data_IF_325244736839
#
_entry.id   IF_325244736839
#
_cell.length_a   1.000
_cell.length_b   1.000
_cell.length_c   1.000
_cell.angle_alpha   90.00
_cell.angle_beta   90.00
_cell.angle_gamma   90.00
#
_symmetry.space_group_name_H-M   'P 1'
#
loop_
_entity.id
_entity.type
_entity.pdbx_description
1 polymer ?
#
# COMPACT_ATOMS: atom_id res chain seq x y z
N UNK A 1 -52.89 21.98 57.49
CA UNK A 1 -51.31 21.36 58.32
C UNK A 1 -50.99 20.45 57.91
N UNK A 2 -50.85 19.88 56.35
CA UNK A 2 -50.36 18.86 56.22
C UNK A 2 -48.78 19.26 55.48
N UNK A 3 -48.74 20.65 54.75
CA UNK A 3 -47.44 20.62 53.80
C UNK A 3 -46.24 20.89 54.62
N UNK A 4 -46.24 21.89 55.74
CA UNK A 4 -44.78 22.33 56.41
C UNK A 4 -44.36 20.95 56.54
N UNK A 5 -44.79 20.04 56.88
CA UNK A 5 -43.48 18.62 57.38
C UNK A 5 -42.64 17.82 55.94
N UNK A 6 -43.13 18.37 54.54
CA UNK A 6 -42.80 17.88 54.13
C UNK A 6 -41.47 18.95 53.54
N UNK A 7 -41.64 19.89 53.05
CA UNK A 7 -40.42 20.62 52.97
C UNK A 7 -39.79 20.82 54.11
N UNK A 8 -39.49 20.50 55.55
CA UNK A 8 -38.75 20.43 56.36
C UNK A 8 -37.61 18.81 56.23
N UNK A 9 -38.13 18.00 55.79
CA UNK A 9 -37.55 16.65 55.46
C UNK A 9 -36.96 16.52 54.72
N UNK A 10 -37.54 17.23 52.89
CA UNK A 10 -36.79 17.09 51.80
C UNK A 10 -35.37 18.43 52.05
N UNK A 11 -36.05 19.12 52.62
CA UNK A 11 -34.46 20.53 52.91
C UNK A 11 -32.82 19.63 53.59
N UNK A 12 -33.66 18.59 54.85
CA UNK A 12 -33.25 17.77 55.42
C UNK A 12 -32.24 16.84 54.96
N UNK A 13 -32.89 16.25 54.04
CA UNK A 13 -31.92 15.09 53.29
C UNK A 13 -31.11 15.70 52.15
N UNK A 14 -31.49 16.98 51.69
CA UNK A 14 -30.55 17.85 50.79
C UNK A 14 -29.28 18.18 51.26
N UNK A 15 -29.41 18.66 52.35
CA UNK A 15 -28.39 19.24 53.06
C UNK A 15 -27.38 18.06 53.92
N UNK A 16 -27.84 17.03 54.11
CA UNK A 16 -27.17 15.88 54.47
C UNK A 16 -26.54 15.57 53.00
N UNK A 17 -26.58 15.08 51.82
CA UNK A 17 -26.50 14.19 50.73
C UNK A 17 -25.46 15.40 50.29
N UNK A 18 -25.58 16.93 50.50
CA UNK A 18 -24.51 17.90 49.56
C UNK A 18 -23.09 17.61 50.72
N UNK A 19 -23.41 17.42 52.45
CA UNK A 19 -22.20 17.33 53.09
C UNK A 19 -21.99 15.84 52.74
N UNK A 20 -22.36 15.06 52.66
CA UNK A 20 -21.75 13.83 52.41
C UNK A 20 -20.70 13.69 51.23
N UNK A 21 -21.41 14.12 49.46
CA UNK A 21 -20.58 14.76 48.63
C UNK A 21 -19.32 15.62 48.91
N UNK A 22 -19.40 16.61 49.96
CA UNK A 22 -18.08 17.18 50.26
C UNK A 22 -17.34 16.67 50.85
N UNK A 23 -17.79 15.67 51.85
CA UNK A 23 -16.42 15.10 52.62
C UNK A 23 -15.69 14.09 51.84
N UNK A 24 -17.00 13.43 50.85
CA UNK A 24 -16.18 12.55 50.08
C UNK A 24 -15.08 13.33 49.28
N UNK A 25 -15.31 14.08 48.59
CA UNK A 25 -14.61 14.99 47.96
C UNK A 25 -12.88 15.85 48.26
N UNK A 26 -13.07 15.72 49.59
CA UNK A 26 -11.76 15.36 50.93
C UNK A 26 -11.19 14.65 51.12
N UNK A 27 -11.84 13.68 51.35
CA UNK A 27 -10.73 12.64 51.33
C UNK A 27 -10.28 12.05 50.34
N UNK A 28 -10.41 12.23 49.11
CA UNK A 28 -9.99 11.58 47.97
C UNK A 28 -8.59 12.92 47.75
N UNK A 29 -9.02 14.14 48.10
CA UNK A 29 -7.90 14.98 47.88
C UNK A 29 -6.74 14.91 48.62
N UNK A 30 -7.00 14.31 50.07
CA UNK A 30 -6.23 14.03 50.87
C UNK A 30 -5.23 12.58 50.92
N UNK A 31 -6.11 11.68 49.95
CA UNK A 31 -5.12 10.73 49.52
C UNK A 31 -4.12 10.89 48.24
N UNK A 32 -4.67 11.94 47.74
CA UNK A 32 -3.50 12.10 46.27
C UNK A 32 -2.12 13.55 47.09
N UNK A 33 -3.04 13.70 47.92
CA UNK A 33 -1.91 14.70 48.76
C UNK A 33 -0.60 13.87 49.86
N UNK A 34 -1.60 12.57 50.20
CA UNK A 34 -0.17 11.39 50.45
C UNK A 34 0.52 10.96 50.33
N UNK A 35 -0.06 10.76 48.62
CA UNK A 35 1.05 10.03 48.06
C UNK A 35 1.89 10.82 46.76
N UNK A 36 1.49 11.91 47.20
CA UNK A 36 2.97 13.06 46.51
C UNK A 36 3.56 13.30 47.41
N UNK A 37 3.57 13.32 49.35
CA UNK A 37 4.27 13.45 50.00
C UNK A 37 5.21 12.03 50.10
N UNK A 38 4.57 10.63 49.50
CA UNK A 38 5.75 9.50 50.02
C UNK A 38 6.78 9.19 48.70
N UNK A 39 6.71 10.55 47.90
CA UNK A 39 7.67 10.77 47.11
C UNK A 39 8.98 10.24 47.15
N UNK A 40 9.21 8.89 47.47
CA UNK A 40 10.88 8.46 47.76
C UNK A 40 11.99 8.74 46.52
N UNK A 41 13.14 9.27 46.78
CA UNK A 41 14.02 9.58 46.14
C UNK A 41 13.90 8.44 44.44
N UNK A 42 13.36 9.17 43.51
CA UNK A 42 13.66 8.37 42.19
C UNK A 42 15.33 8.13 41.91
N UNK A 43 16.16 7.37 42.25
CA UNK A 43 16.92 7.33 41.03
C UNK A 43 16.32 7.02 39.74
N UNK A 44 17.77 8.25 39.05
CA UNK A 44 17.30 8.23 37.71
C UNK A 44 16.75 6.90 37.12
N UNK A 45 16.01 6.66 36.15
CA UNK A 45 15.97 5.97 35.34
C UNK A 45 17.32 5.39 34.51
N UNK A 46 18.08 3.84 34.97
CA UNK A 46 19.41 3.94 33.97
C UNK A 46 19.14 4.04 32.63
N UNK A 47 19.20 4.91 31.72
CA UNK A 47 19.24 5.04 29.94
C UNK A 47 19.05 3.58 29.68
N UNK A 48 18.24 2.80 29.30
CA UNK A 48 17.72 1.72 28.94
C UNK A 48 17.94 2.07 27.20
N UNK A 49 19.37 1.82 27.12
CA UNK A 49 19.58 2.28 25.52
C UNK A 49 18.95 2.00 24.50
N UNK A 50 18.29 2.91 23.77
CA UNK A 50 17.69 2.88 22.71
C UNK A 50 17.54 1.38 21.93
N UNK A 51 16.88 0.60 21.39
CA UNK A 51 17.57 -0.68 20.35
C UNK A 51 17.86 0.43 19.09
N UNK A 52 19.25 0.02 18.89
CA UNK A 52 19.97 0.34 17.99
C UNK A 52 19.17 0.36 16.48
N UNK A 53 18.31 1.82 16.34
CA UNK A 53 17.22 1.77 14.94
C UNK A 53 18.56 1.11 13.72
N UNK A 54 18.01 -0.14 13.41
CA UNK A 54 18.31 -0.66 12.08
C UNK A 54 18.11 0.31 11.39
N UNK A 55 19.24 0.32 10.35
CA UNK A 55 18.84 1.65 9.47
C UNK A 55 17.96 1.53 8.18
N UNK A 56 17.26 2.23 8.46
CA UNK A 56 16.05 2.13 7.47
C UNK A 56 16.42 1.88 6.31
N UNK A 57 16.05 0.65 5.40
CA UNK A 57 16.58 0.30 4.35
C UNK A 57 16.30 1.94 3.30
N UNK A 58 17.35 2.34 2.48
CA UNK A 58 17.33 3.36 1.51
C UNK A 58 16.38 2.61 0.92
N UNK A 59 15.48 3.86 0.43
CA UNK A 59 14.10 3.71 -0.45
C UNK A 59 14.59 3.45 -1.81
N UNK A 60 15.51 4.09 -2.27
CA UNK A 60 16.46 3.45 -3.65
C UNK A 60 17.94 2.80 -3.09
N UNK A 61 18.08 1.44 -3.97
CA UNK A 61 19.43 0.91 -3.98
C UNK A 61 19.15 0.37 -4.96
N UNK A 62 20.98 0.17 -4.95
CA UNK A 62 21.78 -0.56 -5.75
C UNK A 62 21.36 -2.29 -6.16
N UNK A 63 20.88 -2.92 -7.13
CA UNK A 63 20.47 -4.32 -7.10
C UNK A 63 21.57 -5.26 -8.41
N UNK A 64 21.28 -6.29 -8.29
CA UNK A 64 21.78 -7.16 -9.67
C UNK A 64 20.88 -8.28 -9.81
N UNK A 65 19.67 -7.89 -10.35
CA UNK A 65 18.91 -8.88 -10.23
C UNK A 65 18.12 -8.59 -12.20
N UNK A 66 18.04 -10.35 -12.81
CA UNK A 66 17.48 -10.43 -14.23
C UNK A 66 15.79 -10.61 -14.07
N UNK A 67 15.19 -10.22 -14.56
CA UNK A 67 13.73 -10.38 -14.93
C UNK A 67 13.37 -10.60 -16.32
N UNK A 68 12.47 -11.77 -16.29
CA UNK A 68 11.75 -11.98 -17.79
C UNK A 68 10.46 -11.25 -17.84
N UNK A 69 10.02 -11.12 -18.54
CA UNK A 69 9.31 -9.59 -19.02
C UNK A 69 8.45 -9.71 -19.84
N UNK A 70 8.54 -10.78 -20.61
CA UNK A 70 7.82 -11.66 -21.94
C UNK A 70 5.85 -11.27 -21.68
N UNK A 71 5.83 -11.98 -20.64
CA UNK A 71 4.79 -11.83 -20.34
C UNK A 71 3.50 -10.93 -19.73
N UNK A 72 4.39 -10.26 -19.09
CA UNK A 72 4.35 -8.53 -18.44
C UNK A 72 3.44 -7.77 -19.69
N UNK A 73 2.50 -6.73 -18.84
CA UNK A 73 2.30 -5.67 -19.66
C UNK A 73 2.63 -4.42 -20.13
N UNK A 74 3.10 -4.22 -20.94
CA UNK A 74 3.80 -3.29 -21.29
C UNK A 74 3.43 -1.92 -21.87
N UNK A 75 4.01 -0.83 -21.85
CA UNK A 75 3.08 0.75 -22.24
C UNK A 75 4.45 1.53 -22.52
N UNK A 76 4.40 2.16 -23.44
CA UNK A 76 5.48 2.82 -24.23
C UNK A 76 6.19 2.24 -25.33
N UNK A 77 6.55 3.15 -26.54
CA UNK A 77 7.73 2.69 -27.66
C UNK A 77 8.92 3.01 -27.38
N UNK A 78 9.67 2.02 -26.80
CA UNK A 78 10.86 2.98 -26.16
C UNK A 78 11.91 2.72 -27.40
N UNK A 79 12.66 3.09 -27.89
CA UNK A 79 13.45 2.82 -28.73
C UNK A 79 15.19 2.41 -28.38
N UNK A 80 15.17 2.54 -26.68
CA UNK A 80 15.90 2.44 -26.03
C UNK A 80 15.53 1.39 -25.17
N UNK A 81 16.76 0.65 -24.40
CA UNK A 81 16.78 -0.44 -23.87
C UNK A 81 16.25 -0.60 -22.25
N UNK A 82 15.96 0.95 -21.74
CA UNK A 82 15.92 0.80 -20.39
C UNK A 82 14.28 0.50 -20.19
N UNK A 83 13.91 -0.12 -19.09
CA UNK A 83 12.65 -0.39 -18.33
C UNK A 83 12.70 0.00 -16.99
N UNK A 84 11.52 0.27 -16.95
CA UNK A 84 11.39 0.31 -15.83
C UNK A 84 10.06 -0.39 -15.17
N UNK A 85 10.51 -1.21 -14.52
CA UNK A 85 9.06 -2.54 -13.70
C UNK A 85 8.67 -2.81 -12.22
N UNK A 86 7.28 -2.13 -12.58
CA UNK A 86 6.47 -1.96 -11.20
C UNK A 86 6.14 -3.68 -11.27
N UNK A 87 5.99 -4.04 -9.62
CA UNK A 87 5.25 -4.99 -8.99
C UNK A 87 4.46 -4.83 -8.21
N UNK A 88 3.03 -5.13 -8.45
CA UNK A 88 1.94 -3.84 -8.00
C UNK A 88 0.29 -4.67 -7.46
N UNK A 89 -0.29 -4.21 -6.30
CA UNK A 89 -1.83 -4.63 -6.17
C UNK A 89 -2.47 -3.58 -6.55
N UNK A 90 -3.61 -4.32 -7.41
CA UNK A 90 -5.01 -3.36 -7.28
C UNK A 90 -5.34 -3.33 -5.88
N UNK A 91 -5.87 -3.60 -5.17
CA UNK A 91 -6.29 -3.16 -3.37
C UNK A 91 -5.54 -2.47 -3.15
N UNK A 92 -4.04 -2.55 -3.20
CA UNK A 92 -3.31 -1.92 -1.84
C UNK A 92 -3.35 -0.03 -1.80
N UNK A 93 -3.28 0.77 -0.95
CA UNK A 93 -3.93 2.31 -1.27
C UNK A 93 -1.91 2.48 -1.63
N UNK A 94 -1.22 2.03 -0.72
CA UNK A 94 0.17 2.86 -1.52
C UNK A 94 0.29 2.93 -3.15
N UNK A 95 -0.39 1.55 -3.64
CA UNK A 95 -0.08 1.40 -5.33
C UNK A 95 -1.04 2.64 -5.73
N UNK A 96 -2.06 2.61 -5.44
CA UNK A 96 -2.91 3.73 -5.91
C UNK A 96 -2.28 4.82 -5.53
N UNK A 97 -1.64 5.42 -4.35
CA UNK A 97 -1.13 6.58 -4.28
C UNK A 97 -0.21 6.90 -5.04
N UNK A 98 0.86 5.81 -5.82
CA UNK A 98 1.82 5.71 -6.94
C UNK A 98 1.34 6.28 -8.41
N UNK A 99 -0.08 5.89 -8.24
CA UNK A 99 -0.35 5.56 -9.51
C UNK A 99 -0.88 6.53 -9.74
N UNK A 100 -2.01 7.76 -8.39
CA UNK A 100 -2.62 8.81 -8.91
C UNK A 100 -1.30 10.23 -8.73
N UNK A 101 -0.46 9.87 -7.82
CA UNK A 101 0.64 10.82 -7.93
C UNK A 101 2.01 11.34 -8.39
N UNK A 102 2.50 10.04 -8.75
CA UNK A 102 4.07 9.65 -9.78
C UNK A 102 3.57 9.92 -10.97
N UNK A 103 2.76 8.35 -10.94
CA UNK A 103 2.93 7.55 -12.86
C UNK A 103 2.59 8.98 -13.30
N UNK A 104 1.69 9.80 -12.98
CA UNK A 104 1.70 10.34 -14.45
C UNK A 104 2.86 11.52 -14.75
N UNK A 105 3.94 11.61 -13.93
CA UNK A 105 4.73 12.41 -14.26
C UNK A 105 5.97 11.54 -15.09
N UNK A 106 6.14 10.18 -14.45
CA UNK A 106 6.81 8.90 -15.22
C UNK A 106 6.40 9.16 -16.10
N UNK A 107 4.66 8.80 -16.99
CA UNK A 107 4.47 8.79 -18.30
C UNK A 107 5.15 9.93 -19.33
N UNK A 108 4.47 10.74 -18.41
CA UNK A 108 4.89 12.70 -19.07
C UNK A 108 6.43 12.39 -19.60
N UNK A 109 7.35 12.11 -18.97
CA UNK A 109 8.68 12.70 -18.60
C UNK A 109 9.36 11.59 -19.35
N UNK A 110 9.14 10.36 -19.45
CA UNK A 110 9.78 8.99 -19.97
C UNK A 110 9.26 8.40 -20.35
N UNK A 111 7.82 7.54 -20.34
CA UNK A 111 7.30 6.56 -21.29
C UNK A 111 6.62 6.93 -22.63
N UNK A 112 6.04 8.48 -22.38
CA UNK A 112 5.75 9.21 -23.56
C UNK A 112 6.60 9.61 -24.59
N UNK A 113 7.47 10.31 -24.27
CA UNK A 113 8.83 10.47 -25.03
C UNK A 113 9.46 9.21 -25.22
N UNK A 114 8.90 7.95 -25.03
CA UNK A 114 10.15 7.34 -25.59
C UNK A 114 11.20 6.72 -24.86
N UNK A 115 11.71 7.25 -23.73
CA UNK A 115 13.00 7.38 -22.86
C UNK A 115 13.05 5.83 -22.35
N UNK A 116 12.31 5.02 -22.18
CA UNK A 116 11.83 4.02 -20.68
C UNK A 116 10.51 3.16 -21.61
N UNK A 117 10.57 1.82 -21.56
CA UNK A 117 9.18 1.10 -21.29
C UNK A 117 8.69 0.57 -19.66
N UNK A 118 7.76 1.11 -19.33
CA UNK A 118 6.81 0.73 -18.22
C UNK A 118 5.94 -0.86 -18.09
N UNK A 119 6.73 -1.15 -17.28
CA UNK A 119 6.42 -2.70 -17.59
C UNK A 119 5.41 -3.02 -16.24
N UNK A 120 4.34 -3.85 -15.79
CA UNK A 120 3.70 -3.95 -14.75
C UNK A 120 3.78 -5.65 -14.70
N UNK A 121 3.81 -6.12 -13.45
CA UNK A 121 3.86 -7.38 -12.41
C UNK A 121 2.96 -7.35 -11.90
N UNK A 122 2.01 -8.48 -11.39
CA UNK A 122 1.14 -8.85 -10.49
C UNK A 122 2.03 -9.05 -9.35
N UNK A 123 1.66 -8.47 -8.25
CA UNK A 123 2.24 -9.03 -6.88
C UNK A 123 0.92 -8.62 -5.73
N UNK A 124 -0.48 -9.54 -5.57
CA UNK A 124 -1.61 -9.49 -4.81
C UNK A 124 -1.19 -9.93 -3.52
N UNK A 125 -1.23 -9.69 -2.47
CA UNK A 125 -0.96 -9.63 -1.55
C UNK A 125 -2.21 -10.13 -0.82
N UNK A 126 -2.64 -10.97 -0.74
CA UNK A 126 -4.30 -11.81 -0.47
C UNK A 126 -4.47 -11.84 1.19
N UNK A 127 -3.42 -11.79 1.95
CA UNK A 127 -3.22 -11.50 3.26
C UNK A 127 -4.18 -10.88 4.04
N UNK A 128 -3.58 -9.50 2.82
CA UNK A 128 -4.29 -8.30 3.33
C UNK A 128 -4.98 -7.84 2.40
N UNK A 129 -5.26 -7.80 1.17
CA UNK A 129 -5.93 -7.30 0.14
C UNK A 129 -6.92 -8.69 -0.51
N UNK A 130 -8.21 -8.66 0.25
CA UNK A 130 -8.94 -10.00 -0.43
C UNK A 130 -9.39 -10.67 -1.72
N UNK A 131 -9.24 -9.08 -1.68
CA UNK A 131 -9.86 -9.24 -4.07
C UNK A 131 -8.95 -8.82 -4.86
N UNK A 132 -7.31 -8.60 -4.20
CA UNK A 132 -6.01 -8.27 -4.78
C UNK A 132 -5.64 -9.90 -5.89
N UNK A 133 -6.26 -10.80 -5.48
CA UNK A 133 -5.61 -11.85 -7.04
C UNK A 133 -6.82 -11.66 -7.96
N UNK A 134 -8.53 -11.97 -7.53
CA UNK A 134 -8.99 -11.41 -8.43
C UNK A 134 -9.07 -10.31 -9.09
N UNK A 135 -9.13 -9.15 -9.35
CA UNK A 135 -8.66 -8.31 -9.89
C UNK A 135 -7.21 -7.61 -10.47
N UNK A 136 -6.21 -9.08 -9.93
CA UNK A 136 -4.79 -9.37 -11.12
C UNK A 136 -5.23 -10.14 -12.13
N UNK A 137 -6.41 -11.53 -11.88
CA UNK A 137 -6.77 -12.08 -12.81
C UNK A 137 -7.92 -11.46 -14.15
N UNK A 138 -8.25 -10.50 -13.46
CA UNK A 138 -8.97 -9.57 -14.21
C UNK A 138 -8.49 -8.84 -15.14
N UNK A 139 -7.07 -8.30 -14.72
CA UNK A 139 -6.41 -7.26 -15.59
C UNK A 139 -5.45 -7.96 -16.58
N UNK A 140 -4.85 -9.23 -16.18
CA UNK A 140 -4.54 -10.42 -16.94
C UNK A 140 -5.46 -11.07 -18.10
N UNK A 141 -6.85 -11.55 -17.79
CA UNK A 141 -7.09 -11.35 -18.92
C UNK A 141 -7.81 -10.42 -19.92
N UNK A 142 -8.19 -9.29 -19.53
CA UNK A 142 -8.18 -8.21 -20.43
C UNK A 142 -7.32 -7.95 -21.11
N UNK A 143 -5.62 -8.68 -21.11
CA UNK A 143 -4.18 -8.28 -21.19
C UNK A 143 -4.83 -9.31 -22.58
N UNK A 144 -5.08 -10.58 -22.95
CA UNK A 144 -5.43 -11.16 -24.01
C UNK A 144 -6.03 -10.58 -25.16
N UNK A 145 -7.01 -9.48 -25.04
CA UNK A 145 -7.64 -8.67 -25.69
C UNK A 145 -6.96 -7.23 -25.81
N UNK A 146 -5.97 -7.02 -25.22
CA UNK A 146 -5.09 -5.68 -25.48
C UNK A 146 -5.54 -4.66 -24.80
N UNK A 147 -6.27 -5.28 -24.00
CA UNK A 147 -7.14 -4.44 -22.58
C UNK A 147 -6.90 -3.86 -21.42
N UNK A 148 -5.16 -4.29 -21.06
CA UNK A 148 -4.79 -4.78 -19.61
C UNK A 148 -5.21 -3.13 -19.23
N UNK A 149 -4.23 -1.86 -20.12
CA UNK A 149 -4.07 -0.88 -19.28
C UNK A 149 -5.28 -0.14 -19.02
N UNK A 150 -6.97 -0.40 -19.84
CA UNK A 150 -8.07 0.41 -19.37
C UNK A 150 -8.04 -0.65 -18.66
N UNK A 151 -7.97 -1.59 -18.06
CA UNK A 151 -8.66 -2.66 -16.78
C UNK A 151 -7.76 -2.09 -16.03
N UNK A 152 -6.52 -1.84 -15.83
CA UNK A 152 -5.59 -1.31 -14.86
C UNK A 152 -6.06 0.07 -14.61
N UNK A 153 -6.32 0.79 -15.18
CA UNK A 153 -7.17 2.66 -15.14
C UNK A 153 -8.37 1.97 -14.23
N UNK A 154 -9.16 1.72 -15.01
CA UNK A 154 -10.34 1.11 -14.11
C UNK A 154 -10.52 0.11 -12.82
N UNK A 155 -9.35 -0.52 -12.48
CA UNK A 155 -9.23 -1.38 -10.91
C UNK A 155 -8.94 -0.53 -10.18
N UNK A 156 -7.74 0.86 -10.39
CA UNK A 156 -7.26 1.50 -9.56
C UNK A 156 -8.21 2.77 -9.09
N UNK A 157 -8.98 3.07 -9.98
CA UNK A 157 -10.06 3.74 -10.02
C UNK A 157 -10.92 3.48 -9.14
N UNK A 158 -11.21 2.18 -8.83
CA UNK A 158 -12.51 1.53 -8.42
C UNK A 158 -11.63 0.54 -7.11
N UNK A 159 -10.78 1.05 -6.31
CA UNK A 159 -10.67 -0.14 -5.23
C UNK A 159 -11.37 -0.62 -4.46
N UNK A 160 -12.32 0.09 -4.73
CA UNK A 160 -14.11 -0.34 -3.24
C UNK A 160 -14.72 -1.12 -3.68
N UNK A 161 -14.69 -1.16 -5.54
CA UNK A 161 -15.23 -2.46 -6.01
C UNK A 161 -14.62 -3.45 -6.71
N UNK A 162 -13.80 -4.30 -6.58
CA UNK A 162 -12.93 -5.24 -7.13
C UNK A 162 -13.59 -6.76 -6.81
N UNK A 163 -15.00 -7.05 -6.05
CA UNK A 163 -15.50 -8.26 -6.38
C UNK A 163 -15.89 -8.65 -7.76
N UNK A 164 -16.26 -9.96 -7.48
CA UNK A 164 -16.47 -10.60 -8.99
C UNK A 164 -17.50 -9.96 -9.68
N UNK A 165 -19.01 -9.35 -9.57
CA UNK A 165 -19.61 -8.67 -10.39
C UNK A 165 -18.64 -7.65 -10.96
N UNK A 166 -18.22 -6.80 -10.05
CA UNK A 166 -17.81 -5.47 -10.73
C UNK A 166 -16.69 -5.95 -11.73
N UNK A 167 -15.54 -6.83 -11.29
CA UNK A 167 -15.14 -7.34 -12.43
C UNK A 167 -15.36 -7.47 -13.44
N UNK A 168 -16.42 -7.82 -13.70
CA UNK A 168 -17.26 -8.85 -14.67
C UNK A 168 -17.89 -7.46 -15.81
N UNK A 169 -18.59 -6.72 -15.15
CA UNK A 169 -18.85 -5.51 -15.09
C UNK A 169 -17.92 -4.40 -15.84
N UNK A 170 -16.60 -4.29 -15.39
CA UNK A 170 -15.38 -3.63 -16.01
C UNK A 170 -14.80 -4.76 -16.96
N UNK A 171 -14.82 -5.70 -17.15
CA UNK A 171 -14.66 -6.54 -18.32
C UNK A 171 -15.46 -5.75 -19.59
N UNK A 172 -16.80 -5.80 -19.63
CA UNK A 172 -17.78 -5.06 -20.24
C UNK A 172 -17.28 -3.62 -20.67
N UNK A 173 -17.07 -3.14 -19.69
CA UNK A 173 -16.81 -1.80 -19.84
C UNK A 173 -15.14 -1.50 -21.08
N UNK A 174 -14.23 -2.45 -20.60
CA UNK A 174 -13.41 -1.56 -20.89
C UNK A 174 -12.96 -2.64 -22.86
N UNK A 175 -14.27 -3.03 -23.03
CA UNK A 175 -14.64 -4.03 -24.54
C UNK A 175 -13.42 -5.35 -24.56
N UNK A 176 -13.12 -5.78 -23.15
CA UNK A 176 -12.88 -7.55 -23.13
C UNK A 176 -13.84 -8.48 -23.94
N UNK A 177 -13.96 -9.66 -24.51
CA UNK A 177 -14.84 -10.48 -25.34
C UNK A 177 -15.21 -11.65 -23.83
N UNK A 178 -16.33 -11.01 -23.93
CA UNK A 178 -17.28 -11.37 -22.70
C UNK A 178 -16.82 -12.93 -22.24
N UNK A 179 -17.19 -14.11 -23.38
CA UNK A 179 -17.39 -15.06 -23.30
C UNK A 179 -15.97 -15.47 -23.12
N UNK A 180 -14.87 -15.39 -23.49
CA UNK A 180 -13.44 -15.28 -23.45
C UNK A 180 -12.82 -14.88 -22.14
N UNK A 181 -13.22 -13.85 -21.49
CA UNK A 181 -13.10 -13.27 -20.39
C UNK A 181 -13.52 -13.87 -19.10
N UNK A 182 -14.82 -14.11 -19.30
CA UNK A 182 -15.48 -15.31 -18.24
C UNK A 182 -14.67 -16.21 -17.79
N UNK A 183 -14.63 -16.93 -19.13
CA UNK A 183 -13.55 -18.36 -18.84
C UNK A 183 -12.60 -17.91 -18.58
N UNK A 184 -11.28 -17.20 -19.09
CA UNK A 184 -9.81 -16.87 -18.34
C UNK A 184 -10.18 -16.10 -16.57
N UNK A 185 -10.99 -15.68 -16.28
CA UNK A 185 -11.45 -15.36 -15.10
C UNK A 185 -10.96 -16.60 -14.09
N UNK A 186 -11.58 -18.10 -14.11
CA UNK A 186 -11.24 -18.75 -13.83
C UNK A 186 -10.30 -20.22 -14.20
N UNK A 187 -9.41 -19.81 -14.94
CA UNK A 187 -8.79 -20.53 -16.01
C UNK A 187 -7.46 -20.31 -15.36
N UNK A 188 -6.90 -21.48 -15.50
CA UNK A 188 -5.61 -22.51 -14.66
C UNK A 188 -4.73 -21.49 -15.12
N UNK A 189 -4.40 -21.49 -16.23
CA UNK A 189 -3.32 -20.74 -16.83
C UNK A 189 -3.10 -19.28 -16.44
N UNK A 190 -4.03 -18.65 -16.16
CA UNK A 190 -3.83 -17.37 -15.43
C UNK A 190 -3.70 -17.05 -14.27
N UNK A 191 -4.59 -17.95 -13.61
CA UNK A 191 -3.38 -18.11 -12.00
C UNK A 191 -2.82 -18.92 -12.31
N UNK A 192 -1.79 -19.39 -12.94
CA UNK A 192 -0.45 -19.94 -12.94
C UNK A 192 0.05 -18.79 -12.99
N UNK A 193 0.30 -17.71 -14.41
CA UNK A 193 0.39 -16.09 -14.69
C UNK A 193 0.86 -15.68 -13.52
N UNK A 194 -0.14 -15.11 -12.55
CA UNK A 194 -0.38 -14.36 -11.68
C UNK A 194 0.30 -14.75 -10.54
N UNK A 195 0.68 -16.39 -9.92
CA UNK A 195 1.33 -16.79 -9.25
C UNK A 195 2.89 -16.36 -9.65
N UNK A 196 3.05 -16.83 -11.08
CA UNK A 196 4.21 -16.61 -11.04
C UNK A 196 5.08 -15.34 -10.99
N UNK A 197 4.24 -13.97 -10.88
CA UNK A 197 4.38 -12.80 -11.00
C UNK A 197 4.95 -12.74 -9.52
N UNK A 198 3.91 -13.39 -8.64
CA UNK A 198 4.33 -13.43 -7.01
C UNK A 198 5.67 -13.79 -6.64
N UNK A 199 5.73 -14.95 -7.38
CA UNK A 199 7.14 -15.86 -7.02
C UNK A 199 8.22 -15.08 -7.45
N UNK A 200 8.20 -14.34 -8.54
CA UNK A 200 9.05 -13.64 -8.80
C UNK A 200 9.40 -12.57 -8.04
N UNK A 201 8.05 -11.55 -7.60
CA UNK A 201 8.01 -10.38 -6.41
C UNK A 201 9.09 -11.10 -5.15
N UNK A 202 8.56 -12.99 -4.56
CA UNK A 202 9.13 -12.88 -3.58
C UNK A 202 10.95 -12.92 -3.77
N UNK A 203 10.93 -13.65 -4.74
CA UNK A 203 12.64 -14.33 -5.08
C UNK A 203 13.14 -12.67 -5.27
N UNK A 204 12.48 -11.43 -5.67
CA UNK A 204 13.13 -10.31 -5.71
C UNK A 204 13.35 -9.45 -4.10
N UNK A 205 12.97 -10.40 -3.43
CA UNK A 205 12.84 -9.79 -2.17
C UNK A 205 11.93 -8.75 -1.58
N UNK A 206 10.59 -8.66 -2.53
CA UNK A 206 9.83 -7.77 -2.16
C UNK A 206 8.94 -8.11 -1.04
N UNK A 207 8.61 -7.54 0.07
CA UNK A 207 8.04 -7.74 0.87
C UNK A 207 6.55 -6.94 1.18
N UNK A 208 6.15 -6.17 0.36
CA UNK A 208 5.16 -5.59 -0.06
C UNK A 208 5.18 -4.65 -1.36
N UNK A 209 3.74 -3.92 -1.69
CA UNK A 209 3.65 -3.40 -3.03
C UNK A 209 3.42 -1.50 -2.63
N UNK A 210 3.90 -0.70 -3.64
CA UNK A 210 4.40 -1.31 -4.59
C UNK A 210 6.10 -1.59 -4.73
N UNK A 211 6.69 -1.79 -5.53
CA UNK A 211 8.01 -2.65 -5.66
C UNK A 211 8.32 -2.47 -7.29
N UNK A 212 9.50 -1.47 -6.81
CA UNK A 212 9.91 -0.89 -8.30
C UNK A 212 11.75 -1.44 -8.76
N UNK A 213 11.41 -2.02 -10.30
CA UNK A 213 12.93 -2.09 -10.56
C UNK A 213 13.39 -1.37 -11.86
N UNK A 214 14.45 -0.89 -11.85
CA UNK A 214 15.05 -0.01 -13.36
C UNK A 214 16.14 -0.61 -13.89
N UNK A 215 16.38 -0.71 -15.02
CA UNK A 215 17.87 -1.80 -15.31
C UNK A 215 17.29 -1.38 -17.16
N UNK A 216 18.51 -2.28 -17.99
CA UNK A 216 18.11 -2.57 -19.05
C UNK A 216 17.85 -3.44 -19.90
N UNK A 217 17.57 -4.13 -20.71
CA UNK A 217 17.25 -5.31 -21.87
C UNK A 217 19.00 -5.71 -22.34
N UNK A 218 18.71 -6.80 -22.14
CA UNK A 218 20.14 -7.30 -22.34
C UNK A 218 20.02 -8.05 -23.82
N UNK A 219 21.04 -8.57 -24.36
CA UNK A 219 20.83 -9.42 -25.42
C UNK A 219 20.33 -10.87 -25.42
N UNK A 220 20.04 -11.26 -24.05
CA UNK A 220 19.24 -12.40 -23.79
C UNK A 220 18.17 -12.50 -23.25
N UNK A 221 17.38 -11.12 -23.89
CA UNK A 221 16.05 -10.83 -23.74
C UNK A 221 15.41 -10.57 -22.07
N UNK A 222 16.36 -10.66 -20.85
CA UNK A 222 16.21 -9.91 -20.04
C UNK A 222 16.02 -8.53 -19.61
N UNK A 223 15.30 -8.37 -18.87
CA UNK A 223 15.88 -6.92 -17.85
C UNK A 223 16.97 -7.14 -16.74
N UNK A 224 17.94 -6.32 -16.81
CA UNK A 224 18.97 -6.25 -15.93
C UNK A 224 19.04 -5.57 -15.28
N UNK A 225 18.33 -5.69 -13.83
CA UNK A 225 17.63 -4.31 -12.73
C UNK A 225 18.98 -4.08 -12.57
N UNK A 226 19.74 -2.88 -12.04
CA UNK A 226 20.53 -2.52 -11.34
C UNK A 226 20.31 -1.27 -10.16
N UNK A 227 18.84 -0.75 -10.44
CA UNK A 227 18.05 0.24 -8.98
C UNK A 227 17.10 -0.61 -8.53
N UNK A 228 16.47 -0.41 -7.06
CA UNK A 228 15.45 -1.11 -6.82
C UNK A 228 14.74 0.50 -6.40
N UNK A 229 13.81 0.70 -5.95
CA UNK A 229 12.44 1.46 -5.17
C UNK A 229 11.67 1.16 -4.59
N UNK A 230 10.84 0.74 -3.35
CA UNK A 230 10.75 0.23 -2.15
C UNK A 230 9.44 1.29 -2.18
N UNK A 231 7.94 1.27 -2.00
CA UNK A 231 7.58 1.75 -1.66
C UNK A 231 6.90 2.83 -2.56
N UNK A 232 5.43 3.52 -2.71
CA UNK A 232 5.05 4.71 -2.75
C UNK A 232 5.85 6.49 -2.53
N UNK A 233 7.37 6.27 -3.33
CA UNK A 233 8.20 7.12 -2.92
C UNK A 233 7.56 8.63 -3.58
N UNK A 234 8.26 9.69 -3.04
CA UNK A 234 8.11 10.82 -4.06
C UNK A 234 8.80 10.52 -5.40
N UNK A 235 8.07 11.44 -6.50
CA UNK A 235 8.79 11.71 -7.93
C UNK A 235 10.38 11.72 -8.29
N UNK A 236 10.74 12.63 -7.10
CA UNK A 236 12.28 12.49 -7.17
C UNK A 236 12.96 11.68 -6.74
N UNK A 237 12.38 10.13 -6.34
CA UNK A 237 13.76 9.47 -6.05
C UNK A 237 13.31 8.44 -7.23
N UNK A 238 12.08 7.97 -7.50
CA UNK A 238 11.79 7.62 -9.38
C UNK A 238 13.05 8.27 -10.11
N UNK A 239 12.50 9.51 -10.26
CA UNK A 239 13.61 9.98 -11.37
C UNK A 239 14.97 10.00 -11.28
N UNK A 240 15.49 10.04 -9.91
CA UNK A 240 16.84 9.90 -9.91
C UNK A 240 17.00 8.39 -10.41
N UNK A 241 16.43 7.01 -10.03
CA UNK A 241 16.59 6.20 -10.88
C UNK A 241 16.63 5.72 -11.57
N UNK A 242 15.62 6.24 -12.38
CA UNK A 242 15.70 6.58 -13.81
C UNK A 242 17.01 6.82 -14.96
N UNK A 243 16.96 8.21 -14.53
CA UNK A 243 18.27 9.36 -15.07
C UNK A 243 19.54 8.85 -14.18
N UNK A 244 19.51 7.97 -13.26
CA UNK A 244 21.34 6.71 -13.51
C UNK A 244 21.03 5.78 -14.40
N UNK A 245 20.03 5.14 -14.66
CA UNK A 245 20.26 4.19 -15.47
C UNK A 245 20.39 4.61 -17.31
N UNK A 246 19.68 5.58 -17.35
CA UNK A 246 19.68 6.61 -18.85
C UNK A 246 20.80 6.95 -18.95
N UNK A 247 21.56 7.66 -17.90
CA UNK A 247 23.26 8.02 -17.93
C UNK A 247 24.46 6.79 -18.09
N UNK A 248 23.94 5.64 -17.92
CA UNK A 248 24.94 4.22 -18.00
C UNK A 248 25.39 4.25 -16.86
N UNK A 249 24.95 4.78 -15.83
CA UNK A 249 25.40 4.31 -14.40
C UNK A 249 24.76 3.37 -13.20
#
# INVERSE_FOLDING_TARGET
>A
MRGMRIDVVIGTVIVLLLGVGVWQQQQVIGELAAMRASGGARTPPTAVAAPAQQPKPSALSTVSLDFDIKSAAIRGQSTGDVVFLEFSDFQCPFCKRYIDEVYPRIAADYVDTGKIRYVFRHFPLESLHPNAKNAALAASCAQRDGKFWQMHDRLFSNQQALELPALLTYGAIVGANDSKYRACLSGQATQAQVQDDSDVALRAQLTGTPGFFVGRMGADGKLHAVRRVIGAQPFSVFQAAIDEVLAGK
#
